data_IF_100537868093
#
_entry.id   IF_100537868093
#
_cell.length_a   1.000
_cell.length_b   1.000
_cell.length_c   1.000
_cell.angle_alpha   90.00
_cell.angle_beta   90.00
_cell.angle_gamma   90.00
#
_symmetry.space_group_name_H-M   'P 1'
#
loop_
_entity.id
_entity.type
_entity.pdbx_description
1 polymer ?
#
# COMPACT_ATOMS: atom_id res chain seq x y z
N UNK A 1 -2.31 19.01 27.46
CA UNK A 1 -1.55 18.37 26.29
C UNK A 1 -0.19 17.56 26.26
N UNK A 2 -0.83 16.08 25.92
CA UNK A 2 0.29 15.82 26.90
C UNK A 2 1.33 15.24 25.57
N UNK A 3 2.83 15.42 26.00
CA UNK A 3 3.79 15.53 25.06
C UNK A 3 3.84 14.36 23.63
N UNK A 4 3.36 14.35 22.77
CA UNK A 4 3.06 13.76 21.41
C UNK A 4 4.93 12.43 21.65
N UNK A 5 4.36 11.25 22.24
CA UNK A 5 5.79 10.34 21.73
C UNK A 5 5.94 10.39 20.49
N UNK A 6 7.72 10.71 20.66
CA UNK A 6 8.12 10.95 19.17
C UNK A 6 8.37 9.24 18.99
N UNK A 7 8.28 8.64 17.58
CA UNK A 7 7.37 7.44 17.21
C UNK A 7 9.06 6.99 15.92
N UNK A 8 10.18 6.58 16.27
CA UNK A 8 10.33 5.37 15.38
C UNK A 8 9.56 4.22 14.47
N UNK A 9 9.32 4.77 13.16
CA UNK A 9 8.76 3.48 12.13
C UNK A 9 9.34 2.93 12.46
N UNK A 10 8.63 1.24 12.73
CA UNK A 10 9.69 0.17 13.07
C UNK A 10 9.42 -0.62 11.64
N UNK A 11 10.51 -1.27 11.07
CA UNK A 11 10.47 -2.12 9.80
C UNK A 11 10.56 -1.00 8.38
N UNK A 12 10.65 0.55 8.72
CA UNK A 12 10.79 1.40 7.43
C UNK A 12 11.77 0.98 6.80
N UNK A 13 12.26 0.89 5.44
CA UNK A 13 13.12 0.75 4.48
C UNK A 13 13.82 2.19 4.69
N UNK A 14 14.89 1.76 4.16
CA UNK A 14 16.34 3.53 3.90
C UNK A 14 15.96 4.59 3.67
N UNK A 15 14.61 4.76 2.48
CA UNK A 15 14.09 5.80 1.77
C UNK A 15 13.12 6.73 3.11
N UNK A 16 12.13 5.54 3.79
CA UNK A 16 11.24 6.19 4.85
C UNK A 16 12.44 6.70 5.92
N UNK A 17 12.53 5.68 6.43
CA UNK A 17 13.95 6.42 7.19
C UNK A 17 14.29 7.58 7.17
N UNK A 18 15.52 7.80 5.95
CA UNK A 18 15.51 8.97 5.80
C UNK A 18 14.67 10.27 5.73
N UNK A 19 13.63 10.12 5.33
CA UNK A 19 12.08 10.68 5.44
C UNK A 19 11.66 11.17 6.58
N UNK A 20 12.11 10.29 7.68
CA UNK A 20 11.09 10.70 8.55
C UNK A 20 12.43 11.43 9.86
N UNK A 21 13.86 11.39 9.42
CA UNK A 21 14.55 11.78 9.73
C UNK A 21 14.47 13.56 9.28
N UNK A 22 14.16 13.38 7.91
CA UNK A 22 14.29 14.90 7.23
C UNK A 22 13.32 15.68 7.98
N UNK A 23 12.07 15.13 8.17
CA UNK A 23 10.19 15.55 8.29
C UNK A 23 10.83 16.43 9.89
N UNK A 24 11.51 15.41 11.12
CA UNK A 24 12.11 15.88 12.26
C UNK A 24 12.82 17.27 12.45
N UNK A 25 14.24 16.87 11.89
CA UNK A 25 15.12 17.83 11.30
C UNK A 25 14.38 19.53 11.16
N UNK A 26 13.17 19.23 10.39
CA UNK A 26 12.02 20.42 9.95
C UNK A 26 11.27 20.60 10.91
N UNK A 27 11.17 20.08 12.09
CA UNK A 27 10.26 20.54 13.22
C UNK A 27 9.22 20.02 13.22
N UNK A 28 8.69 18.65 12.46
CA UNK A 28 7.41 18.05 12.23
C UNK A 28 7.69 16.29 12.16
N UNK A 29 7.73 15.93 12.95
CA UNK A 29 8.04 14.48 13.35
C UNK A 29 7.10 14.06 13.28
N UNK A 30 7.08 12.56 12.81
CA UNK A 30 5.66 11.38 13.10
C UNK A 30 5.18 11.54 14.58
N UNK A 31 4.31 11.59 14.98
CA UNK A 31 3.82 11.42 16.20
C UNK A 31 2.55 9.99 15.88
N UNK A 32 2.43 8.86 17.31
CA UNK A 32 1.37 7.89 16.81
C UNK A 32 0.47 8.61 17.30
N UNK A 33 -0.86 8.03 16.25
CA UNK A 33 -2.20 8.63 16.41
C UNK A 33 -2.57 7.01 17.56
N UNK A 34 -3.68 8.04 18.15
CA UNK A 34 -4.96 6.81 18.94
C UNK A 34 -5.34 5.68 18.29
N UNK A 35 -4.87 4.54 18.38
CA UNK A 35 -5.53 2.92 18.11
C UNK A 35 -6.88 2.77 18.04
N UNK A 36 -7.59 3.36 16.84
CA UNK A 36 -8.96 2.56 17.22
C UNK A 36 -8.95 0.98 16.80
N UNK A 37 -9.31 0.67 18.19
CA UNK A 37 -9.81 -0.80 18.49
C UNK A 37 -10.89 -1.47 17.47
N UNK A 38 -10.80 -2.28 16.68
CA UNK A 38 -11.60 -2.67 15.67
C UNK A 38 -11.48 -1.83 14.30
N UNK A 39 -10.88 -0.88 14.11
CA UNK A 39 -10.86 0.25 12.66
C UNK A 39 -9.98 -0.09 12.21
N UNK A 40 -9.26 0.40 13.17
CA UNK A 40 -7.01 0.41 12.87
C UNK A 40 -6.64 -1.31 12.87
N UNK A 41 -6.29 -1.74 11.21
CA UNK A 41 -5.50 -3.15 11.64
C UNK A 41 -3.93 -2.97 12.30
N UNK A 42 -3.13 -1.65 12.06
CA UNK A 42 -2.28 -1.22 12.41
C UNK A 42 -1.81 -0.43 13.24
N UNK A 43 -0.72 -0.11 14.01
CA UNK A 43 -0.50 1.68 14.23
C UNK A 43 -0.50 2.46 13.24
N UNK A 44 -0.77 4.16 13.60
CA UNK A 44 -1.00 4.93 12.65
C UNK A 44 -0.25 6.11 12.85
N UNK A 45 0.64 6.55 12.44
CA UNK A 45 0.82 7.56 12.48
C UNK A 45 1.11 8.96 11.34
N UNK A 46 1.13 10.37 12.12
CA UNK A 46 0.91 11.51 11.79
C UNK A 46 1.92 12.14 11.65
N UNK A 47 2.15 13.15 10.61
CA UNK A 47 2.87 14.31 10.11
C UNK A 47 2.52 15.44 10.40
N UNK A 48 2.46 16.43 11.01
CA UNK A 48 1.48 18.01 10.04
C UNK A 48 2.98 18.70 9.27
N UNK A 49 2.33 18.94 8.06
CA UNK A 49 3.57 19.84 7.70
C UNK A 49 2.89 21.44 6.87
N UNK A 50 3.11 21.81 6.02
CA UNK A 50 3.07 23.35 5.62
C UNK A 50 1.36 23.18 4.67
N UNK A 51 1.71 21.68 3.81
CA UNK A 51 0.89 21.32 2.59
C UNK A 51 -0.32 20.41 3.33
N UNK A 52 -0.54 19.99 4.82
CA UNK A 52 -1.18 19.32 5.55
C UNK A 52 -0.77 17.97 6.19
N UNK A 53 -1.87 17.24 5.98
CA UNK A 53 -1.29 15.85 7.38
C UNK A 53 -0.28 14.65 6.44
N UNK A 54 0.74 14.45 6.76
CA UNK A 54 0.61 13.28 6.44
C UNK A 54 0.47 11.67 7.21
N UNK A 55 0.32 10.63 6.52
CA UNK A 55 -0.01 9.73 7.81
C UNK A 55 0.83 8.57 6.92
N UNK A 56 1.46 8.26 8.16
CA UNK A 56 1.87 6.71 7.30
C UNK A 56 1.50 5.36 8.22
N UNK A 57 1.03 4.33 7.45
CA UNK A 57 0.67 2.92 7.95
C UNK A 57 1.19 2.29 7.04
N UNK A 58 1.41 1.10 7.87
CA UNK A 58 1.76 -0.18 7.62
C UNK A 58 1.02 -1.42 7.19
N UNK A 59 0.51 -1.65 6.31
CA UNK A 59 -0.48 -2.23 5.22
C UNK A 59 -0.47 -3.79 5.75
N UNK A 60 0.62 -4.21 6.48
CA UNK A 60 0.87 -5.81 6.76
C UNK A 60 2.52 -5.69 5.88
N UNK A 61 2.76 -5.93 4.46
CA UNK A 61 3.98 -6.18 4.00
C UNK A 61 4.60 -4.56 3.84
N UNK A 62 3.81 -3.27 3.86
CA UNK A 62 4.77 -2.55 3.42
C UNK A 62 4.21 -0.90 4.19
N UNK A 63 5.30 -0.15 4.11
CA UNK A 63 4.70 1.32 4.55
C UNK A 63 3.67 2.20 3.33
N UNK A 64 2.54 2.16 3.77
CA UNK A 64 2.26 3.63 2.99
C UNK A 64 1.99 5.16 3.26
N UNK A 65 2.66 5.75 2.71
CA UNK A 65 2.28 7.43 2.90
C UNK A 65 1.33 7.74 1.98
N UNK A 66 0.25 8.37 2.97
CA UNK A 66 -0.55 9.28 2.44
C UNK A 66 -0.37 11.08 2.91
N UNK A 67 -1.25 11.73 2.17
CA UNK A 67 -1.26 13.00 2.13
C UNK A 67 -2.72 13.58 2.58
N UNK A 68 -2.97 14.41 3.38
CA UNK A 68 -4.64 14.79 3.57
C UNK A 68 -4.33 16.57 3.57
N UNK A 69 -4.42 17.29 2.34
CA UNK A 69 -4.22 18.74 1.87
C UNK A 69 -5.43 19.18 3.05
N UNK A 70 -5.00 20.80 3.44
CA UNK A 70 -5.97 21.25 3.60
C UNK A 70 -7.16 21.14 3.01
N UNK A 71 -8.63 20.73 4.37
CA UNK A 71 -9.96 20.88 3.90
C UNK A 71 -10.40 19.29 3.58
N UNK A 72 -9.31 18.74 3.12
CA UNK A 72 -9.33 17.10 2.43
C UNK A 72 -10.29 16.38 4.24
N UNK A 73 -11.08 15.35 3.23
CA UNK A 73 -11.81 14.70 4.37
C UNK A 73 -11.09 13.15 4.50
N UNK A 74 -10.07 12.92 3.47
CA UNK A 74 -9.62 11.55 3.35
C UNK A 74 -8.52 11.54 3.03
N UNK A 75 -7.50 10.91 3.14
CA UNK A 75 -5.96 10.80 2.90
C UNK A 75 -5.96 10.32 1.80
N UNK A 76 -5.42 10.75 0.99
CA UNK A 76 -5.43 10.37 -0.68
C UNK A 76 -3.60 9.84 -0.69
N UNK A 77 -3.50 8.81 -1.09
CA UNK A 77 -2.23 8.19 -1.42
C UNK A 77 -1.46 8.79 -2.97
N UNK A 78 -0.58 8.16 -3.05
CA UNK A 78 0.35 8.56 -4.52
C UNK A 78 -0.53 8.18 -5.64
N UNK A 79 -1.50 6.85 -5.69
CA UNK A 79 -2.08 6.36 -6.74
C UNK A 79 -3.34 6.94 -6.60
N UNK A 80 -4.24 7.34 -5.35
CA UNK A 80 -5.21 8.20 -5.69
C UNK A 80 -4.58 9.45 -6.20
N UNK A 81 -3.61 10.15 -5.63
CA UNK A 81 -3.16 11.36 -6.45
C UNK A 81 -3.20 11.39 -8.25
N UNK A 82 -2.11 10.36 -8.55
CA UNK A 82 -2.07 9.97 -10.23
C UNK A 82 -3.65 9.49 -10.33
N UNK A 83 -4.43 8.95 -10.39
CA UNK A 83 -5.73 8.49 -10.64
C UNK A 83 -6.53 9.92 -10.41
N UNK A 84 -6.36 11.11 -9.93
CA UNK A 84 -7.00 12.18 -9.89
C UNK A 84 -6.65 12.90 -10.72
N UNK A 85 -5.21 13.07 -11.38
CA UNK A 85 -4.63 13.73 -12.38
C UNK A 85 -4.42 13.28 -13.89
N UNK A 86 -4.52 11.67 -13.94
CA UNK A 86 -4.60 11.06 -15.64
C UNK A 86 -5.36 10.52 -15.27
N UNK A 87 -6.58 9.85 -14.55
CA UNK A 87 -7.61 9.60 -14.61
C UNK A 87 -7.49 7.85 -14.24
N UNK A 88 -8.21 7.02 -14.54
CA UNK A 88 -8.64 5.57 -14.14
C UNK A 88 -7.17 4.63 -14.55
N UNK A 89 -6.56 4.59 -13.41
CA UNK A 89 -5.11 3.74 -13.30
C UNK A 89 -5.54 2.56 -13.48
N UNK A 90 -5.82 1.72 -14.60
CA UNK A 90 -6.08 0.27 -14.70
C UNK A 90 -4.81 -0.79 -13.86
N UNK A 91 -4.38 -0.87 -13.51
CA UNK A 91 -2.58 -1.28 -12.73
C UNK A 91 -3.32 -1.55 -11.42
N UNK A 92 -3.01 -2.32 -10.63
CA UNK A 92 -2.57 -3.18 -9.58
C UNK A 92 -1.54 -2.89 -8.80
N UNK A 93 -0.96 -1.34 -8.77
CA UNK A 93 0.16 -1.24 -7.88
C UNK A 93 0.11 -1.64 -6.52
N UNK A 94 0.82 -2.45 -6.52
CA UNK A 94 1.11 -2.14 -4.61
C UNK A 94 2.48 -0.46 -4.90
N UNK A 95 1.83 0.27 -3.86
CA UNK A 95 2.30 1.89 -3.38
C UNK A 95 3.46 1.25 -3.02
N UNK A 96 4.94 1.28 -4.14
CA UNK A 96 5.81 0.69 -3.19
C UNK A 96 6.15 2.03 -2.26
N UNK A 97 6.63 1.58 -0.89
CA UNK A 97 7.23 2.95 0.31
C UNK A 97 8.21 3.99 -0.31
N UNK A 98 9.14 3.08 -1.23
CA UNK A 98 9.97 4.57 -1.86
C UNK A 98 8.79 5.47 -2.84
N UNK A 99 8.19 4.89 -3.66
CA UNK A 99 7.47 5.69 -4.47
C UNK A 99 6.61 6.76 -3.70
N UNK A 100 6.18 6.77 -2.47
CA UNK A 100 5.08 7.36 -1.48
C UNK A 100 6.40 8.12 -0.93
N UNK A 101 7.37 8.16 -0.06
CA UNK A 101 8.60 8.85 -0.23
C UNK A 101 8.95 9.81 -1.13
N UNK A 102 9.10 9.37 -2.32
CA UNK A 102 9.69 10.54 -3.41
C UNK A 102 8.77 11.26 -3.65
N UNK A 103 7.53 10.83 -3.85
CA UNK A 103 6.44 12.20 -3.88
C UNK A 103 5.85 12.76 -3.09
N UNK A 104 5.88 12.29 -1.60
CA UNK A 104 5.67 13.41 -0.37
C UNK A 104 6.99 14.74 -0.65
N UNK A 105 8.17 13.95 -0.85
CA UNK A 105 9.45 14.61 -0.83
C UNK A 105 9.44 15.97 -1.81
N UNK A 106 9.07 15.51 -3.13
CA UNK A 106 8.73 16.32 -3.57
C UNK A 106 7.45 17.55 -3.78
N UNK A 107 6.70 17.43 -3.13
CA UNK A 107 5.64 17.80 -2.69
C UNK A 107 6.02 19.08 -1.54
N UNK A 108 6.77 18.34 -1.14
CA UNK A 108 6.85 19.33 0.53
C UNK A 108 8.35 20.24 0.24
N UNK A 109 8.99 19.95 -0.85
CA UNK A 109 9.93 21.20 -1.62
C UNK A 109 9.39 22.00 -2.60
N UNK A 110 7.85 21.57 -3.22
CA UNK A 110 7.81 22.56 -3.51
C UNK A 110 6.53 24.00 -2.64
N UNK A 111 7.20 24.99 -3.26
CA UNK A 111 6.45 26.23 -2.06
C UNK A 111 5.06 26.36 -2.18
N UNK A 112 4.67 26.15 -3.57
CA UNK A 112 3.25 26.27 -4.14
C UNK A 112 2.43 25.49 -3.40
N UNK A 113 1.21 25.51 -3.00
CA UNK A 113 0.42 24.49 -2.91
C UNK A 113 -0.25 24.15 -4.65
N UNK A 114 -0.12 22.51 -3.62
CA UNK A 114 -0.35 21.49 -5.37
C UNK A 114 -1.67 22.16 -6.07
N UNK A 115 -1.84 22.18 -7.46
CA UNK A 115 -2.92 22.68 -8.43
C UNK A 115 -3.71 21.70 -8.40
N UNK A 116 -4.43 20.82 -7.08
CA UNK A 116 -5.40 19.74 -7.71
C UNK A 116 -6.64 20.27 -7.22
N UNK A 117 -7.58 19.83 -7.39
CA UNK A 117 -8.99 19.80 -6.86
C UNK A 117 -8.93 18.48 -5.67
N UNK A 118 -9.48 19.28 -4.75
CA UNK A 118 -9.22 18.46 -3.21
C UNK A 118 -10.66 17.53 -3.50
N UNK A 119 -11.86 18.58 -3.65
CA UNK A 119 -13.23 17.26 -3.93
C UNK A 119 -12.88 16.51 -4.73
N UNK A 120 -12.21 16.24 -6.21
CA UNK A 120 -11.83 15.60 -7.09
C UNK A 120 -11.09 14.21 -5.99
N UNK A 121 -10.23 15.00 -5.59
CA UNK A 121 -9.16 13.71 -4.81
C UNK A 121 -10.07 13.10 -3.95
N UNK A 122 -10.91 13.54 -2.58
CA UNK A 122 -11.44 12.90 -2.35
C UNK A 122 -12.19 12.00 -3.07
N UNK A 123 -13.29 12.71 -3.67
CA UNK A 123 -14.05 11.24 -4.11
C UNK A 123 -13.37 9.89 -4.54
N UNK A 124 -11.48 9.99 -5.12
CA UNK A 124 -10.93 8.95 -5.76
C UNK A 124 -11.00 8.26 -4.25
N UNK A 125 -10.41 9.00 -3.06
CA UNK A 125 -9.98 8.23 -2.23
C UNK A 125 -10.88 7.78 -1.26
N UNK A 126 -12.36 8.28 -1.51
CA UNK A 126 -13.36 7.57 -1.02
C UNK A 126 -13.86 6.28 -1.58
N UNK A 127 -13.67 6.33 -2.91
CA UNK A 127 -14.06 5.35 -3.96
C UNK A 127 -13.02 4.30 -3.33
N UNK A 128 -11.68 4.29 -3.20
CA UNK A 128 -10.59 3.54 -2.90
C UNK A 128 -11.41 2.59 -1.18
N UNK A 129 -11.79 3.17 -0.09
CA UNK A 129 -12.24 3.52 1.09
C UNK A 129 -13.43 1.88 0.87
N UNK A 130 -14.60 2.11 -0.35
CA UNK A 130 -15.58 1.90 -0.15
C UNK A 130 -15.59 0.80 -1.45
N UNK A 131 -14.82 0.65 -1.79
CA UNK A 131 -14.44 -0.44 -2.92
C UNK A 131 -14.08 -1.53 -1.87
N UNK A 132 -15.44 -3.25 -1.93
CA UNK A 132 -15.27 -4.10 -1.09
C UNK A 132 -14.19 -4.47 -1.60
N UNK A 133 -13.77 -5.18 -0.60
CA UNK A 133 -12.29 -6.06 -0.39
C UNK A 133 -12.70 -7.70 -0.63
N UNK A 134 -12.15 -8.54 -1.61
CA UNK A 134 -12.37 -9.87 -1.98
C UNK A 134 -13.00 -10.98 -0.86
N UNK A 135 -13.81 -11.04 -0.99
CA UNK A 135 -14.15 -11.81 -0.24
C UNK A 135 -13.51 -13.13 0.19
N UNK A 136 -13.29 -14.17 0.77
CA UNK A 136 -12.73 -15.67 1.07
C UNK A 136 -13.12 -16.16 0.14
N UNK A 137 -14.71 -16.15 -0.69
CA UNK A 137 -15.02 -16.62 -1.48
C UNK A 137 -14.78 -16.50 -3.25
N UNK A 138 -14.41 -15.23 -3.13
CA UNK A 138 -14.03 -14.75 -4.13
C UNK A 138 -12.50 -14.75 -4.45
N UNK A 139 -11.74 -15.09 -3.18
CA UNK A 139 -10.36 -15.55 -3.29
C UNK A 139 -9.75 -16.94 -4.19
N UNK A 140 -11.28 -17.83 -2.97
CA UNK A 140 -11.15 -19.67 -3.42
C UNK A 140 -11.49 -19.72 -4.82
N UNK A 141 -12.45 -19.13 -5.56
CA UNK A 141 -12.82 -19.20 -6.87
C UNK A 141 -11.65 -18.47 -7.24
N UNK A 142 -10.85 -17.86 -7.46
CA UNK A 142 -9.85 -17.07 -7.89
C UNK A 142 -8.87 -18.08 -7.87
N UNK A 143 -8.18 -19.10 -7.09
CA UNK A 143 -7.51 -19.80 -7.11
C UNK A 143 -7.66 -21.27 -7.54
N UNK A 144 -9.35 -21.43 -7.33
CA UNK A 144 -9.76 -22.58 -8.05
C UNK A 144 -9.68 -22.26 -10.08
N UNK A 145 -9.96 -21.37 -9.74
CA UNK A 145 -9.68 -21.03 -11.33
C UNK A 145 -8.13 -21.27 -12.21
N UNK A 146 -7.44 -20.78 -11.60
CA UNK A 146 -6.29 -20.51 -11.13
C UNK A 146 -5.89 -22.48 -11.35
N UNK A 147 -5.89 -22.80 -10.56
CA UNK A 147 -5.90 -24.38 -10.27
C UNK A 147 -6.35 -25.45 -11.42
N UNK A 148 -7.23 -25.23 -12.10
CA UNK A 148 -7.78 -26.25 -12.98
C UNK A 148 -7.54 -25.15 -14.50
N UNK A 149 -7.82 -24.06 -14.44
CA UNK A 149 -7.05 -23.42 -15.67
C UNK A 149 -5.49 -23.09 -16.13
N UNK A 150 -4.43 -23.08 -15.28
CA UNK A 150 -3.40 -23.26 -15.83
C UNK A 150 -2.98 -24.45 -16.11
N UNK A 151 -3.53 -25.84 -16.07
CA UNK A 151 -3.00 -27.16 -16.70
C UNK A 151 -3.88 -27.56 -17.82
N UNK A 152 -5.27 -26.88 -17.85
CA UNK A 152 -6.12 -26.92 -18.97
C UNK A 152 -5.28 -25.88 -20.19
N UNK A 153 -4.60 -24.44 -20.06
CA UNK A 153 -4.06 -24.11 -20.63
C UNK A 153 -3.08 -24.45 -21.55
N UNK A 154 -1.95 -25.29 -20.12
CA UNK A 154 -0.80 -25.97 -20.78
C UNK A 154 -1.16 -27.23 -21.43
N UNK A 155 -2.29 -27.90 -21.31
CA UNK A 155 -2.63 -28.69 -22.05
C UNK A 155 -2.78 -28.36 -23.44
N UNK A 156 -3.98 -27.49 -23.63
CA UNK A 156 -4.17 -27.10 -24.90
C UNK A 156 -2.83 -26.17 -25.80
N UNK A 157 -2.14 -25.91 -24.71
CA UNK A 157 -0.71 -24.76 -25.72
C UNK A 157 0.31 -26.32 -26.06
N UNK A 158 0.15 -27.39 -25.77
CA UNK A 158 0.87 -28.47 -26.15
C UNK A 158 0.38 -29.71 -26.30
N UNK A 159 -0.72 -29.72 -26.75
CA UNK A 159 -2.04 -30.53 -27.67
C UNK A 159 -1.90 -29.47 -29.61
N UNK A 160 -2.01 -28.21 -29.38
CA UNK A 160 -2.14 -27.28 -30.34
C UNK A 160 -0.55 -27.02 -31.27
N UNK A 161 0.65 -28.10 -30.60
CA UNK A 161 1.68 -27.87 -31.54
C UNK A 161 2.56 -26.47 -31.69
N UNK A 162 2.23 -25.48 -30.58
CA UNK A 162 2.92 -24.25 -30.81
C UNK A 162 4.18 -23.92 -31.32
N UNK A 163 4.95 -23.30 -31.87
CA UNK A 163 6.14 -23.58 -31.87
C UNK A 163 6.85 -22.64 -30.30
N UNK A 164 5.82 -21.62 -29.62
CA UNK A 164 6.64 -20.91 -28.64
C UNK A 164 5.87 -21.68 -27.46
N UNK A 165 5.29 -22.69 -26.80
CA UNK A 165 4.23 -23.08 -26.08
C UNK A 165 5.41 -23.58 -24.97
N UNK A 166 6.65 -23.56 -25.02
CA UNK A 166 7.33 -23.95 -23.32
C UNK A 166 7.70 -22.29 -23.41
N UNK A 167 7.88 -21.11 -24.02
CA UNK A 167 7.95 -19.73 -23.37
C UNK A 167 6.76 -19.30 -22.61
N UNK A 168 5.45 -19.63 -23.74
CA UNK A 168 4.34 -19.25 -23.19
C UNK A 168 3.97 -19.74 -21.85
N UNK A 169 3.98 -21.18 -21.70
CA UNK A 169 3.82 -21.83 -20.08
C UNK A 169 4.79 -20.85 -19.23
N UNK A 170 5.69 -21.16 -19.58
CA UNK A 170 7.02 -20.21 -18.76
C UNK A 170 6.62 -18.80 -18.09
N UNK A 171 6.26 -18.18 -19.43
CA UNK A 171 5.96 -16.77 -19.12
C UNK A 171 4.43 -16.76 -18.01
N UNK A 172 3.63 -17.36 -18.32
CA UNK A 172 2.50 -17.98 -17.09
C UNK A 172 3.04 -18.39 -15.79
N UNK A 173 3.47 -19.13 -15.72
CA UNK A 173 3.91 -19.95 -13.89
C UNK A 173 4.85 -18.67 -13.78
N UNK A 174 5.71 -18.31 -14.50
CA UNK A 174 6.42 -16.87 -13.69
C UNK A 174 5.87 -16.20 -13.09
N UNK A 175 5.00 -15.84 -13.71
CA UNK A 175 3.65 -14.36 -13.20
C UNK A 175 3.11 -15.09 -12.18
N UNK A 176 1.86 -16.65 -11.58
CA UNK A 176 1.73 -16.72 -10.99
C UNK A 176 2.00 -17.03 -9.81
N UNK A 177 3.77 -17.62 -10.04
CA UNK A 177 4.27 -17.60 -8.91
C UNK A 177 5.26 -16.43 -8.26
N UNK A 178 5.42 -15.38 -9.15
CA UNK A 178 5.50 -14.57 -8.14
C UNK A 178 4.26 -13.84 -7.21
N UNK A 179 2.89 -13.55 -8.15
CA UNK A 179 1.40 -13.49 -7.53
C UNK A 179 1.50 -14.48 -5.88
N UNK A 180 1.87 -15.82 -6.04
CA UNK A 180 1.61 -16.42 -4.78
C UNK A 180 2.68 -16.33 -3.81
N UNK A 181 4.28 -16.52 -4.06
CA UNK A 181 5.18 -15.69 -3.30
C UNK A 181 5.00 -14.20 -2.87
N UNK A 182 4.43 -13.67 -3.46
CA UNK A 182 4.06 -12.10 -2.91
C UNK A 182 2.83 -12.78 -2.04
N UNK A 183 2.33 -13.30 -1.79
CA UNK A 183 0.59 -13.82 -0.86
C UNK A 183 1.53 -14.61 0.06
N UNK A 184 2.13 -15.20 -0.31
CA UNK A 184 2.80 -16.08 0.92
C UNK A 184 3.84 -15.33 1.92
N UNK A 185 4.31 -14.21 1.42
CA UNK A 185 5.27 -13.28 1.89
C UNK A 185 4.78 -12.61 3.37
N UNK A 186 3.15 -11.84 2.67
CA UNK A 186 2.48 -11.36 3.49
C UNK A 186 1.87 -12.33 4.34
N UNK A 187 1.42 -13.58 3.97
CA UNK A 187 0.86 -14.38 5.40
C UNK A 187 1.99 -14.72 5.79
N UNK A 188 3.11 -15.74 5.84
CA UNK A 188 4.23 -15.82 6.40
C UNK A 188 4.95 -14.64 7.61
N UNK A 189 4.63 -13.18 6.99
CA UNK A 189 4.89 -12.01 8.07
C UNK A 189 3.65 -11.89 8.99
N UNK A 190 2.76 -12.22 8.71
CA UNK A 190 1.08 -11.92 9.65
C UNK A 190 1.53 -12.86 10.96
N UNK A 191 1.86 -14.31 10.22
CA UNK A 191 1.94 -15.35 11.02
C UNK A 191 2.97 -14.75 12.51
N UNK A 192 4.29 -13.93 11.84
CA UNK A 192 4.81 -13.76 12.99
C UNK A 192 4.51 -13.00 13.76
N UNK A 193 3.30 -12.05 13.35
CA UNK A 193 3.57 -11.06 14.13
C UNK A 193 2.42 -10.91 15.19
N UNK A 194 1.73 -12.28 15.14
CA UNK A 194 0.36 -12.77 15.75
C UNK A 194 1.49 -13.48 16.95
N UNK A 195 2.30 -13.53 16.94
CA UNK A 195 3.12 -14.43 18.15
C UNK A 195 3.73 -13.30 18.99
N UNK A 196 4.48 -12.18 18.30
CA UNK A 196 4.85 -11.19 19.39
C UNK A 196 3.62 -10.25 19.82
N UNK A 197 2.55 -10.16 19.65
CA UNK A 197 1.87 -9.93 21.02
C UNK A 197 1.43 -11.03 21.52
N UNK A 198 1.30 -11.84 21.58
CA UNK A 198 0.91 -13.15 22.79
C UNK A 198 2.14 -13.28 23.63
N UNK A 199 3.44 -12.47 23.24
CA UNK A 199 4.77 -12.85 24.11
C UNK A 199 5.40 -11.02 24.97
N UNK A 200 3.96 -10.08 24.93
CA UNK A 200 3.99 -9.07 25.32
C UNK A 200 2.93 -9.06 26.35
N UNK A 201 2.29 -9.86 26.26
CA UNK A 201 1.03 -10.09 27.22
C UNK A 201 1.45 -11.05 28.24
N UNK A 202 2.63 -11.87 28.69
CA UNK A 202 2.85 -12.69 29.00
C UNK A 202 4.43 -12.96 30.21
#
# INVERSE_FOLDING_TARGET
MMPAKEVKLLRAGFWLRRFQKELRDQGTPFIELEWREGVDLWPRYAAWTHIGRISAEYNGSEWILSLALPEAKYFATYADWAECLYGPIRTGYSIEEAASVFWLRKLLKDDDPPQIDVDALDRVAERRKTLRKPTRIEMALFYLALAIGLPLFSWWVIAADFPLAGAAIGTVAVGVLSVVGSLWRVHRRRKKLGYTSRKKEG
#
